data_IF_586798067660
#
_entry.id   IF_586798067660
#
_cell.length_a   1.000
_cell.length_b   1.000
_cell.length_c   1.000
_cell.angle_alpha   90.00
_cell.angle_beta   90.00
_cell.angle_gamma   90.00
#
_symmetry.space_group_name_H-M   'P 1'
#
loop_
_entity.id
_entity.type
_entity.pdbx_description
1 polymer ?
#
# COMPACT_ATOMS: atom_id res chain seq x y z
N UNK A 1 -3.80 -2.45 7.31
CA UNK A 1 -2.65 -3.78 6.94
C UNK A 1 -2.78 -4.58 8.14
N UNK A 2 -3.42 -4.55 9.60
CA UNK A 2 -3.71 -5.49 10.80
C UNK A 2 -4.54 -6.71 10.88
N UNK A 3 -6.01 -5.94 9.41
CA UNK A 3 -6.85 -7.38 9.28
C UNK A 3 -6.98 -7.68 10.49
N UNK A 4 -7.05 -9.39 10.42
CA UNK A 4 -7.70 -10.42 11.31
C UNK A 4 -6.82 -10.05 12.71
N UNK A 5 -5.95 -9.56 12.63
CA UNK A 5 -4.94 -9.41 13.99
C UNK A 5 -5.97 -8.73 15.49
N UNK A 6 -6.97 -8.64 14.80
CA UNK A 6 -7.99 -7.58 15.64
C UNK A 6 -8.66 -8.46 16.32
N UNK A 7 -8.70 -9.89 16.30
CA UNK A 7 -8.90 -11.39 17.12
C UNK A 7 -7.98 -11.55 18.18
N UNK A 8 -6.64 -10.86 17.69
CA UNK A 8 -5.53 -11.04 19.29
C UNK A 8 -5.48 -9.66 20.46
N UNK A 9 -5.97 -8.37 19.29
CA UNK A 9 -6.04 -7.11 20.04
C UNK A 9 -7.47 -6.27 19.98
N UNK A 10 -8.17 -6.66 20.28
CA UNK A 10 -9.46 -5.39 19.63
C UNK A 10 -9.45 -4.32 19.74
N UNK A 11 -8.43 -3.48 20.41
CA UNK A 11 -8.09 -2.06 20.40
C UNK A 11 -7.53 -2.07 19.32
N UNK A 12 -7.44 -2.61 17.90
CA UNK A 12 -6.41 -2.38 16.67
C UNK A 12 -7.43 -2.31 15.69
N UNK A 13 -7.16 -1.31 15.00
CA UNK A 13 -8.24 -0.90 14.10
C UNK A 13 -8.34 -1.44 12.19
N UNK A 14 -8.78 -2.86 12.48
CA UNK A 14 -8.75 -4.19 11.99
C UNK A 14 -10.21 -4.17 10.93
N UNK A 15 -10.45 -5.45 10.99
CA UNK A 15 -11.33 -6.14 10.08
C UNK A 15 -12.39 -6.53 11.50
N UNK A 16 -13.51 -6.61 11.43
CA UNK A 16 -14.72 -7.08 11.93
C UNK A 16 -15.55 -8.65 11.42
N UNK A 17 -15.26 -8.68 9.73
CA UNK A 17 -16.12 -9.46 9.03
C UNK A 17 -17.66 -8.88 8.39
N UNK A 18 -17.43 -7.13 8.77
CA UNK A 18 -18.62 -7.11 8.11
C UNK A 18 -18.41 -6.23 6.55
N UNK A 19 -17.04 -5.99 6.51
CA UNK A 19 -16.36 -5.05 5.73
C UNK A 19 -16.64 -5.56 4.26
N UNK A 20 -17.16 -4.77 3.47
CA UNK A 20 -16.86 -5.21 1.49
C UNK A 20 -16.94 -4.13 0.96
N UNK A 21 -16.61 -4.50 -0.24
CA UNK A 21 -16.55 -3.84 -1.55
C UNK A 21 -17.79 -4.30 -2.61
N UNK A 22 -18.00 -3.67 -3.56
CA UNK A 22 -19.06 -3.99 -4.56
C UNK A 22 -17.82 -4.34 -5.61
N UNK A 23 -18.37 -5.45 -6.53
CA UNK A 23 -17.90 -6.02 -7.52
C UNK A 23 -17.57 -4.51 -8.71
N UNK A 24 -18.97 -3.90 -8.61
CA UNK A 24 -18.91 -2.47 -9.30
C UNK A 24 -19.72 -1.69 -8.70
N UNK A 25 -18.67 -0.55 -8.50
CA UNK A 25 -19.70 1.02 -7.96
C UNK A 25 -20.44 1.79 -8.76
N UNK A 26 -20.25 1.43 -9.78
CA UNK A 26 -21.45 2.07 -11.12
C UNK A 26 -22.95 1.72 -11.16
N UNK A 27 -22.46 -0.13 -10.61
CA UNK A 27 -24.14 -0.77 -10.37
C UNK A 27 -24.67 -0.45 -8.82
N UNK A 28 -25.57 -0.23 -8.82
CA UNK A 28 -26.58 0.32 -7.46
C UNK A 28 -26.92 -1.56 -7.08
N UNK A 29 -27.02 -2.03 -7.90
CA UNK A 29 -27.27 -3.47 -7.22
C UNK A 29 -25.99 -4.88 -7.67
N UNK A 30 -24.90 -4.16 -7.77
CA UNK A 30 -23.91 -4.89 -7.88
C UNK A 30 -23.99 -5.73 -6.80
N UNK A 31 -23.23 -7.23 -7.19
CA UNK A 31 -22.89 -8.41 -5.69
C UNK A 31 -22.22 -7.51 -4.65
N UNK A 32 -21.48 -7.77 -3.57
CA UNK A 32 -20.92 -7.41 -2.81
C UNK A 32 -19.62 -8.78 -2.24
N UNK A 33 -18.23 -8.70 -2.64
CA UNK A 33 -17.57 -9.50 -1.45
C UNK A 33 -17.49 -9.11 -0.61
N UNK A 34 -17.90 -9.61 0.67
CA UNK A 34 -17.43 -9.69 2.35
C UNK A 34 -15.80 -9.90 2.03
N UNK A 35 -14.81 -9.13 3.34
CA UNK A 35 -13.55 -9.37 3.40
C UNK A 35 -13.80 -10.27 3.95
N UNK A 36 -13.21 -11.51 3.78
CA UNK A 36 -12.97 -12.74 3.88
C UNK A 36 -11.35 -13.40 4.46
N UNK A 37 -10.87 -14.48 5.36
CA UNK A 37 -9.74 -15.02 5.38
C UNK A 37 -9.19 -15.73 4.65
N UNK A 38 -9.17 -16.26 3.43
CA UNK A 38 -8.65 -16.95 2.49
C UNK A 38 -7.95 -16.91 1.53
N UNK A 39 -6.89 -15.62 2.09
CA UNK A 39 -5.92 -14.66 1.72
C UNK A 39 -4.50 -16.06 1.23
N UNK A 40 -4.10 -15.46 0.04
CA UNK A 40 -3.28 -16.43 -0.31
C UNK A 40 -1.94 -15.75 -0.99
N UNK A 41 -0.39 -16.31 -1.13
CA UNK A 41 0.31 -15.89 -2.10
C UNK A 41 -0.33 -15.60 -3.56
N UNK A 42 0.04 -14.50 -3.91
CA UNK A 42 -0.98 -14.01 -5.39
C UNK A 42 0.18 -13.63 -6.57
N UNK A 43 0.04 -13.77 -7.85
CA UNK A 43 0.65 -13.58 -8.27
C UNK A 43 -0.62 -13.62 -9.66
N UNK A 44 -1.24 -12.81 -10.37
CA UNK A 44 -0.25 -11.40 -10.67
C UNK A 44 -0.86 -10.64 -9.35
N UNK A 45 0.36 -9.49 -9.05
CA UNK A 45 0.41 -8.70 -8.44
C UNK A 45 -1.34 -7.38 -8.67
N UNK A 46 -1.81 -7.16 -7.21
CA UNK A 46 -2.90 -6.08 -7.63
C UNK A 46 -2.11 -4.73 -7.97
N UNK A 47 -3.26 -3.84 -8.49
CA UNK A 47 -3.21 -2.30 -8.79
C UNK A 47 -2.55 -1.29 -7.51
N UNK A 48 -1.02 -1.01 -8.10
CA UNK A 48 -0.44 -0.13 -7.15
C UNK A 48 0.12 1.00 -7.63
N UNK A 49 -0.52 1.29 -9.02
CA UNK A 49 -0.51 2.90 -9.13
C UNK A 49 -0.96 4.05 -8.38
N UNK A 50 -0.58 4.88 -8.79
CA UNK A 50 -1.34 6.42 -8.53
C UNK A 50 -2.88 5.77 -8.84
N UNK A 51 -3.37 5.44 -10.02
CA UNK A 51 -4.05 5.98 -10.96
C UNK A 51 -5.41 4.61 -9.79
N UNK A 52 -4.67 3.25 -10.01
CA UNK A 52 -5.67 2.22 -9.40
C UNK A 52 -5.66 2.31 -7.59
N UNK A 53 -4.65 3.21 -6.93
CA UNK A 53 -5.25 3.42 -5.60
C UNK A 53 -5.97 4.50 -6.01
N UNK A 54 -6.30 5.75 -6.46
CA UNK A 54 -7.21 6.66 -6.97
C UNK A 54 -8.75 6.06 -6.89
N UNK A 55 -8.54 4.48 -7.73
CA UNK A 55 -9.76 3.92 -8.38
C UNK A 55 -10.44 3.33 -6.99
N UNK A 56 -9.46 2.74 -6.23
CA UNK A 56 -9.62 2.07 -4.90
C UNK A 56 -10.54 2.71 -3.66
N UNK A 57 -9.93 3.90 -3.63
CA UNK A 57 -10.11 5.33 -2.82
C UNK A 57 -11.05 5.65 -2.82
N UNK A 58 -11.50 6.34 -4.38
CA UNK A 58 -12.71 6.87 -4.68
C UNK A 58 -13.83 6.30 -5.18
N UNK A 59 -13.71 4.77 -5.91
CA UNK A 59 -14.46 3.83 -6.12
C UNK A 59 -14.94 4.61 -7.78
N UNK A 60 -13.81 5.36 -8.66
CA UNK A 60 -13.96 5.70 -9.66
C UNK A 60 -12.82 5.63 -10.56
N UNK A 61 -12.75 4.47 -11.72
CA UNK A 61 -11.65 4.89 -12.33
C UNK A 61 -10.94 6.18 -12.50
N UNK A 62 -9.52 6.13 -12.50
CA UNK A 62 -8.76 8.09 -12.72
C UNK A 62 -9.18 8.32 -13.93
N UNK A 63 -9.24 9.96 -14.15
CA UNK A 63 -9.18 10.32 -14.60
C UNK A 63 -8.44 11.95 -14.45
N UNK A 64 -8.38 12.60 -15.21
CA UNK A 64 -7.64 13.80 -15.20
C UNK A 64 -9.15 15.03 -14.74
N UNK A 65 -10.35 14.86 -15.05
CA UNK A 65 -11.25 15.68 -14.99
C UNK A 65 -11.95 15.22 -13.99
N UNK A 66 -11.73 13.63 -13.18
CA UNK A 66 -12.10 13.22 -12.20
C UNK A 66 -11.37 13.73 -10.98
N UNK A 67 -10.17 13.40 -11.40
CA UNK A 67 -9.01 13.89 -10.28
C UNK A 67 -9.36 15.83 -9.45
N UNK A 68 -9.69 16.12 -10.65
CA UNK A 68 -9.69 17.95 -10.60
C UNK A 68 -11.00 18.05 -9.65
N UNK A 69 -11.99 16.85 -9.57
CA UNK A 69 -13.43 17.37 -9.13
C UNK A 69 -13.11 16.64 -7.56
N UNK A 70 -11.75 16.34 -6.88
CA UNK A 70 -11.52 15.84 -5.27
C UNK A 70 -12.98 14.92 -5.13
N UNK A 71 -13.46 13.60 -5.79
CA UNK A 71 -14.50 13.05 -5.29
C UNK A 71 -14.45 12.91 -3.73
N UNK A 72 -15.60 11.91 -3.02
CA UNK A 72 -15.14 11.73 -1.77
C UNK A 72 -14.60 10.63 -1.80
N UNK A 73 -13.75 10.16 -0.93
CA UNK A 73 -13.30 8.92 -0.90
C UNK A 73 -14.25 7.95 -0.18
N UNK A 74 -14.62 6.91 -0.77
CA UNK A 74 -15.46 6.04 -0.61
C UNK A 74 -15.63 4.58 -0.06
N UNK A 75 -14.24 4.50 -0.08
CA UNK A 75 -13.40 2.72 -0.17
C UNK A 75 -13.84 1.88 -0.63
N UNK A 76 -14.88 1.92 -2.08
CA UNK A 76 -15.21 1.00 -2.49
C UNK A 76 -14.67 0.35 -3.49
N UNK A 77 -13.77 0.74 -4.20
CA UNK A 77 -12.97 0.35 -5.27
C UNK A 77 -12.16 -0.18 -5.53
N UNK A 78 -11.77 -1.43 -4.45
CA UNK A 78 -11.02 -2.30 -4.09
C UNK A 78 -11.09 -3.62 -4.89
N UNK A 79 -12.66 -3.72 -4.67
CA UNK A 79 -12.88 -5.21 -5.95
C UNK A 79 -13.15 -4.50 -7.51
N UNK A 80 -13.68 -3.78 -7.57
CA UNK A 80 -13.74 -3.53 -9.33
C UNK A 80 -12.24 -3.13 -9.25
N UNK A 81 -11.11 -2.22 -8.82
CA UNK A 81 -10.26 -2.51 -9.60
C UNK A 81 -9.29 -3.75 -10.33
N UNK A 82 -9.92 -4.83 -8.80
CA UNK A 82 -9.22 -6.03 -8.77
C UNK A 82 -9.80 -6.86 -10.08
N UNK A 83 -11.06 -6.74 -10.54
CA UNK A 83 -11.77 -7.52 -11.32
C UNK A 83 -11.23 -6.47 -12.94
N UNK A 84 -10.66 -5.38 -12.94
CA UNK A 84 -10.23 -5.00 -14.08
C UNK A 84 -8.70 -5.39 -14.69
N UNK A 85 -8.07 -5.78 -13.89
CA UNK A 85 -6.71 -6.26 -13.64
C UNK A 85 -6.66 -7.53 -14.19
N UNK A 86 -7.77 -8.66 -13.45
CA UNK A 86 -7.56 -9.83 -14.07
C UNK A 86 -9.27 -10.67 -13.22
N UNK A 87 -10.26 -10.80 -14.12
CA UNK A 87 -11.50 -11.02 -13.54
C UNK A 87 -11.16 -12.18 -12.27
N UNK A 88 -11.91 -12.11 -11.43
CA UNK A 88 -11.90 -13.00 -10.27
C UNK A 88 -10.84 -12.70 -9.57
N UNK A 89 -9.64 -11.63 -9.87
CA UNK A 89 -9.29 -11.27 -8.73
C UNK A 89 -9.60 -10.60 -7.52
N UNK A 90 -11.09 -10.26 -7.52
CA UNK A 90 -11.75 -9.56 -5.95
C UNK A 90 -11.36 -10.46 -5.04
N UNK A 91 -12.11 -11.88 -5.60
CA UNK A 91 -11.79 -12.82 -4.36
C UNK A 91 -10.91 -12.78 -3.82
N UNK A 92 -9.49 -12.78 -4.53
CA UNK A 92 -7.82 -12.37 -3.85
C UNK A 92 -7.94 -11.42 -3.03
N UNK A 93 -8.11 -10.54 -3.70
CA UNK A 93 -7.49 -9.00 -2.58
C UNK A 93 -9.00 -8.63 -1.56
N UNK A 94 -9.99 -9.15 -1.57
CA UNK A 94 -11.05 -9.18 -0.63
C UNK A 94 -10.63 -10.17 0.77
N UNK A 95 -9.52 -10.53 0.46
CA UNK A 95 -9.19 -11.88 1.74
C UNK A 95 -7.62 -11.28 2.46
N UNK A 96 -7.60 -11.42 4.09
CA UNK A 96 -6.32 -11.11 4.80
C UNK A 96 -6.28 -12.68 5.85
N UNK A 97 -4.75 -12.82 5.69
CA UNK A 97 -4.30 -13.62 6.62
C UNK A 97 -4.57 -14.02 7.59
N UNK A 98 -4.85 -14.51 7.75
CA UNK A 98 -5.39 -15.08 9.96
C UNK A 98 -4.40 -14.90 10.49
N UNK A 99 -4.33 -14.83 11.86
CA UNK A 99 -2.70 -14.79 12.66
C UNK A 99 -2.19 -15.93 12.63
N UNK A 100 -2.56 -17.04 12.40
CA UNK A 100 -2.17 -18.48 12.60
C UNK A 100 -1.27 -18.73 11.69
N UNK A 101 -1.20 -17.97 10.19
CA UNK A 101 -0.75 -17.88 8.58
C UNK A 101 0.33 -17.33 8.86
N UNK A 102 0.13 -16.48 9.51
CA UNK A 102 1.21 -15.00 9.62
C UNK A 102 2.06 -15.11 11.34
N UNK A 103 2.56 -16.40 11.25
CA UNK A 103 3.23 -16.34 12.89
C UNK A 103 3.97 -15.74 13.49
N UNK A 104 5.09 -14.71 12.62
CA UNK A 104 5.31 -14.10 13.32
C UNK A 104 5.21 -12.74 13.34
N UNK A 105 4.02 -12.56 12.53
CA UNK A 105 3.28 -11.67 12.55
C UNK A 105 2.59 -10.98 14.23
N UNK A 106 1.76 -12.39 13.81
CA UNK A 106 1.56 -12.49 15.56
C UNK A 106 1.87 -12.07 16.37
N UNK A 107 3.30 -12.90 16.90
CA UNK A 107 3.81 -12.74 18.22
C UNK A 107 4.02 -11.12 17.91
N UNK A 108 4.48 -10.10 17.03
CA UNK A 108 5.20 -9.09 16.89
C UNK A 108 4.03 -8.07 17.39
N UNK A 109 2.91 -8.35 16.87
CA UNK A 109 1.51 -7.58 17.41
C UNK A 109 1.02 -8.26 18.65
N UNK A 110 1.49 -9.06 19.57
CA UNK A 110 1.04 -9.56 20.71
C UNK A 110 2.18 -9.01 22.00
N UNK A 111 3.20 -8.80 21.46
CA UNK A 111 4.52 -8.83 22.53
C UNK A 111 4.45 -7.09 22.33
N UNK A 112 4.91 -6.54 21.24
CA UNK A 112 5.17 -4.86 20.79
C UNK A 112 4.32 -4.10 20.87
N UNK A 113 4.34 -3.27 20.78
CA UNK A 113 3.82 -1.92 20.38
C UNK A 113 3.15 -1.63 18.75
N UNK A 114 2.20 -1.81 18.59
CA UNK A 114 1.62 -1.22 16.87
C UNK A 114 1.31 -0.10 17.01
N UNK A 115 1.39 0.63 15.45
CA UNK A 115 0.96 1.50 15.15
C UNK A 115 -0.09 1.15 13.84
N UNK A 116 -1.35 1.21 14.29
CA UNK A 116 -2.45 0.48 13.36
C UNK A 116 -3.17 1.94 12.63
N UNK A 117 -2.49 3.03 12.94
CA UNK A 117 -3.04 4.03 11.84
C UNK A 117 -2.15 4.58 11.14
N UNK A 118 -0.61 3.78 10.66
CA UNK A 118 0.23 4.02 10.10
C UNK A 118 0.13 3.45 8.13
N UNK A 119 0.90 5.36 7.88
CA UNK A 119 -0.31 5.00 6.21
C UNK A 119 1.66 5.47 5.23
N UNK A 120 1.01 5.25 4.04
CA UNK A 120 2.16 5.79 3.18
C UNK A 120 2.00 6.81 2.78
N UNK A 121 3.37 7.58 2.89
CA UNK A 121 3.55 8.95 2.64
C UNK A 121 2.89 9.36 1.35
N UNK A 122 2.78 8.99 0.71
CA UNK A 122 2.10 9.55 -0.95
C UNK A 122 1.10 7.89 -1.29
N UNK A 123 0.35 8.02 -2.21
CA UNK A 123 -1.04 6.82 -2.29
C UNK A 123 -0.47 6.73 -4.22
N UNK A 124 1.17 6.37 -3.89
CA UNK A 124 1.61 5.98 -5.33
C UNK A 124 2.58 4.31 -5.21
N UNK A 125 3.26 3.98 -6.41
CA UNK A 125 4.39 3.29 -6.06
C UNK A 125 4.82 3.15 -5.27
N UNK A 126 5.99 2.16 -5.26
CA UNK A 126 7.25 1.97 -4.55
C UNK A 126 8.15 2.71 -4.65
N UNK A 127 8.69 3.23 -5.56
CA UNK A 127 9.66 4.60 -5.74
C UNK A 127 9.59 5.69 -5.14
N UNK A 128 8.27 5.94 -5.19
CA UNK A 128 7.91 7.33 -4.38
C UNK A 128 8.49 7.27 -2.51
N UNK A 129 6.98 6.08 -2.29
CA UNK A 129 7.23 5.73 -0.71
C UNK A 129 8.89 5.78 -0.31
N UNK A 130 9.56 4.65 -0.98
CA UNK A 130 11.16 4.66 -1.38
C UNK A 130 11.78 5.65 -0.87
N UNK A 131 11.62 6.74 -1.69
CA UNK A 131 12.09 8.36 -1.32
C UNK A 131 11.55 8.71 0.20
N UNK A 132 10.31 8.80 0.18
CA UNK A 132 9.60 9.05 1.57
C UNK A 132 10.88 8.70 2.77
N UNK A 133 10.87 6.85 2.87
CA UNK A 133 11.34 6.39 3.78
C UNK A 133 12.93 7.28 3.64
N UNK A 134 13.65 7.19 3.33
CA UNK A 134 15.00 7.71 3.07
C UNK A 134 15.50 9.43 3.43
N UNK A 135 14.55 10.16 2.69
CA UNK A 135 14.91 11.27 2.10
C UNK A 135 13.59 12.28 2.60
N UNK A 136 12.10 12.14 3.46
CA UNK A 136 11.48 12.75 3.77
C UNK A 136 10.68 13.54 2.81
N UNK A 137 11.25 13.33 1.76
CA UNK A 137 10.53 13.42 0.03
C UNK A 137 10.56 12.88 -1.27
N UNK A 138 9.60 12.70 -1.92
CA UNK A 138 9.72 11.98 -3.16
C UNK A 138 10.36 12.81 -4.34
N UNK A 139 10.44 13.99 -3.98
CA UNK A 139 10.98 14.80 -5.33
C UNK A 139 9.75 15.01 -6.47
N UNK A 140 8.48 15.26 -6.06
CA UNK A 140 8.12 15.17 -6.89
C UNK A 140 7.64 13.35 -7.96
N UNK A 141 8.35 12.53 -7.55
CA UNK A 141 8.24 11.54 -8.01
C UNK A 141 6.62 10.54 -7.67
N UNK A 142 5.69 10.14 -8.69
CA UNK A 142 4.31 9.63 -8.54
C UNK A 142 4.64 7.99 -8.63
N UNK A 143 5.65 8.03 -9.65
CA UNK A 143 5.73 6.14 -10.35
C UNK A 143 6.98 5.72 -10.18
N UNK A 144 7.00 4.46 -10.45
CA UNK A 144 8.11 4.01 -10.88
C UNK A 144 9.11 4.16 -12.36
N UNK A 145 9.43 5.23 -11.96
CA UNK A 145 10.42 5.47 -13.28
C UNK A 145 11.76 5.55 -12.94
N UNK A 146 12.16 4.35 -14.14
CA UNK A 146 13.85 3.95 -14.00
C UNK A 146 14.39 4.70 -14.19
N UNK A 147 14.02 5.83 -15.40
CA UNK A 147 15.39 7.03 -16.26
C UNK A 147 15.48 8.16 -15.29
N UNK A 148 14.40 8.34 -14.80
CA UNK A 148 14.47 9.09 -13.35
C UNK A 148 15.16 8.78 -12.35
N UNK A 149 14.77 7.26 -11.80
CA UNK A 149 16.03 6.89 -11.07
C UNK A 149 17.62 6.78 -11.17
N UNK A 150 17.92 6.44 -12.70
CA UNK A 150 19.18 6.65 -13.13
C UNK A 150 20.17 8.08 -13.00
N UNK A 151 18.78 9.12 -13.55
CA UNK A 151 19.56 10.22 -13.44
C UNK A 151 19.83 10.89 -12.16
N UNK A 152 18.80 10.10 -11.03
CA UNK A 152 19.30 10.62 -9.54
C UNK A 152 18.23 11.53 -9.16
N UNK A 153 18.21 11.73 -7.64
CA UNK A 153 17.73 12.40 -7.07
C UNK A 153 18.45 13.29 -6.03
N UNK A 154 17.98 15.22 -6.17
CA UNK A 154 19.18 15.59 -5.22
C UNK A 154 18.89 16.37 -3.49
N UNK A 155 17.82 14.94 -3.24
CA UNK A 155 17.25 15.87 -2.16
C UNK A 155 18.17 14.68 -1.07
N UNK A 156 18.90 15.37 -0.08
CA UNK A 156 19.73 14.42 0.87
C UNK A 156 18.87 13.96 1.75
N UNK A 157 19.88 12.59 1.57
CA UNK A 157 19.13 11.19 2.69
C UNK A 157 19.50 11.49 4.16
N UNK A 158 18.56 10.47 4.73
CA UNK A 158 18.60 9.96 6.30
C UNK A 158 20.72 9.72 6.58
N UNK A 159 21.23 8.81 5.54
CA UNK A 159 22.36 8.25 5.35
C UNK A 159 23.68 9.45 5.71
N UNK A 160 23.10 10.15 4.82
CA UNK A 160 24.04 11.16 4.53
C UNK A 160 23.62 12.68 5.84
N UNK A 161 22.94 12.34 6.31
CA UNK A 161 22.52 12.49 7.72
C UNK A 161 23.55 12.36 9.07
N UNK A 162 22.96 11.12 8.74
CA UNK A 162 24.16 10.09 9.79
C UNK A 162 25.79 10.50 9.29
N UNK A 163 26.03 10.24 8.17
CA UNK A 163 27.60 10.74 8.40
C UNK A 163 28.30 11.95 8.33
N UNK A 164 27.40 12.92 7.99
CA UNK A 164 27.91 14.04 8.39
C UNK A 164 27.80 15.00 10.01
N UNK A 165 26.99 13.83 10.73
CA UNK A 165 27.48 14.24 12.05
C UNK A 165 28.26 13.16 12.71
N UNK A 166 29.05 12.21 12.22
CA UNK A 166 29.87 11.49 12.45
C UNK A 166 29.41 9.75 12.90
N UNK A 167 28.18 9.22 12.42
CA UNK A 167 27.58 8.02 12.98
C UNK A 167 28.06 6.98 11.81
N UNK A 168 27.86 6.18 11.80
CA UNK A 168 28.17 4.75 11.06
C UNK A 168 26.62 4.15 10.71
N UNK A 169 26.59 4.37 9.58
CA UNK A 169 25.36 2.79 9.12
C UNK A 169 25.51 2.35 8.53
N UNK A 170 24.98 0.58 8.24
CA UNK A 170 24.81 0.04 6.86
C UNK A 170 23.38 0.07 6.35
N UNK A 171 23.64 -0.37 5.02
CA UNK A 171 22.77 -0.55 4.25
C UNK A 171 22.70 -2.24 3.37
N UNK A 172 21.49 -2.93 4.55
CA UNK A 172 21.84 -4.20 4.13
C UNK A 172 20.47 -4.76 2.61
N UNK A 173 21.39 -5.34 1.87
CA UNK A 173 20.28 -5.36 0.36
C UNK A 173 20.28 -7.07 -0.53
N UNK A 174 19.44 -7.85 -0.97
CA UNK A 174 20.16 -8.82 -1.63
C UNK A 174 20.50 -8.09 -3.31
N UNK A 175 19.59 -7.36 -3.63
CA UNK A 175 20.08 -6.87 -4.76
C UNK A 175 20.61 -4.94 -5.07
N UNK A 176 20.86 -4.51 -5.90
CA UNK A 176 21.61 -3.17 -5.78
C UNK A 176 20.34 -2.14 -4.93
N UNK A 177 20.81 -1.70 -3.82
CA UNK A 177 19.91 -0.36 -3.12
C UNK A 177 19.43 0.47 -3.80
N UNK A 178 18.08 0.80 -4.01
CA UNK A 178 17.74 1.94 -4.14
C UNK A 178 18.41 3.42 -3.96
N UNK A 179 18.95 3.24 -2.70
CA UNK A 179 19.61 4.53 -1.93
C UNK A 179 20.76 4.79 -2.38
N UNK A 180 21.51 3.96 -3.49
CA UNK A 180 22.75 4.43 -4.28
C UNK A 180 21.95 5.49 -5.12
N UNK A 181 21.06 5.41 -5.99
CA UNK A 181 20.46 6.81 -6.84
C UNK A 181 20.02 7.55 -6.25
N UNK A 182 20.12 7.82 -5.05
CA UNK A 182 20.14 8.96 -4.20
C UNK A 182 21.47 10.20 -3.99
N UNK A 183 21.30 11.08 -4.68
CA UNK A 183 22.29 11.87 -4.98
C UNK A 183 21.79 13.35 -5.71
#
# INVERSE_FOLDING_TARGET
>A
MLGWMKTLNPEINGVTGIESNPISTSDPNSDRLFFGDRSAYVVPDPGHSIQDIFEQLFGVPWSQDVAYKQPKPTMQGFAQNAERIQKGMSETVMNGFKPVSVPVYRELVSEFAVCDRWFAAVPASTQPNRLFVHSATSHGATSNNTMQLIEGFPQKTIFESMDEAGYSFGIYFQNPPSTLFYR
#
